data_IF_459798174204
#
_entry.id   IF_459798174204
#
_cell.length_a   1.000
_cell.length_b   1.000
_cell.length_c   1.000
_cell.angle_alpha   90.00
_cell.angle_beta   90.00
_cell.angle_gamma   90.00
#
_symmetry.space_group_name_H-M   'P 1'
#
loop_
_entity.id
_entity.type
_entity.pdbx_description
1 polymer ?
#
# COMPACT_ATOMS: atom_id res chain seq x y z
N UNK A 1 47.85 6.10 -7.42
CA UNK A 1 47.19 5.16 -6.54
C UNK A 1 45.48 4.99 -6.73
N UNK A 2 45.05 4.14 -6.96
CA UNK A 2 43.42 3.74 -7.48
C UNK A 2 42.90 4.02 -6.00
N UNK A 3 41.91 4.49 -5.92
CA UNK A 3 41.15 4.56 -5.33
C UNK A 3 40.06 3.64 -4.69
N UNK A 4 40.12 2.54 -3.61
CA UNK A 4 38.80 1.77 -3.24
C UNK A 4 37.83 2.11 -3.64
N UNK A 5 36.68 2.00 -4.48
CA UNK A 5 35.68 2.20 -4.94
C UNK A 5 34.54 1.64 -3.73
N UNK A 6 33.75 2.34 -2.77
CA UNK A 6 33.05 1.55 -2.07
C UNK A 6 32.11 1.69 -2.61
N UNK A 7 31.41 0.41 -2.31
CA UNK A 7 29.45 0.32 -2.95
C UNK A 7 28.65 0.50 -1.64
N UNK A 8 28.28 1.89 -2.20
CA UNK A 8 26.86 2.31 -1.08
C UNK A 8 25.43 1.08 -1.45
N UNK A 9 25.35 0.82 0.17
CA UNK A 9 24.06 0.17 0.00
C UNK A 9 22.98 0.87 0.62
N UNK A 10 22.11 0.84 -0.75
CA UNK A 10 20.52 2.24 -0.40
C UNK A 10 19.23 0.68 0.03
N UNK A 11 19.08 1.16 1.31
CA UNK A 11 17.58 0.78 1.51
C UNK A 11 16.31 1.71 1.49
N UNK A 12 15.83 1.39 0.28
CA UNK A 12 14.51 1.76 -0.83
C UNK A 12 13.25 0.97 -0.80
N UNK A 13 11.95 1.67 -0.38
CA UNK A 13 10.85 1.33 -0.33
C UNK A 13 10.42 0.78 -1.88
N UNK A 14 9.66 0.30 -2.19
CA UNK A 14 9.44 -0.17 -3.41
C UNK A 14 7.87 1.15 -4.06
N UNK A 15 7.19 0.85 -3.14
CA UNK A 15 5.61 1.36 -3.35
C UNK A 15 5.37 2.71 -3.53
N UNK A 16 5.25 3.28 -4.08
CA UNK A 16 5.16 4.86 -3.91
C UNK A 16 6.02 5.26 -3.52
N UNK A 17 7.49 4.65 -4.00
CA UNK A 17 8.81 5.12 -3.40
C UNK A 17 9.84 5.28 -4.60
N UNK A 18 9.85 4.14 -5.61
CA UNK A 18 10.29 3.48 -6.90
C UNK A 18 8.90 3.53 -7.43
N UNK A 19 7.87 2.70 -7.33
CA UNK A 19 6.79 3.35 -8.31
C UNK A 19 5.86 4.52 -8.04
N UNK A 20 5.42 5.01 -8.51
CA UNK A 20 4.37 6.28 -8.48
C UNK A 20 3.13 6.08 -7.71
N UNK A 21 2.66 4.65 -7.64
CA UNK A 21 1.31 4.22 -7.27
C UNK A 21 1.97 3.49 -6.28
N UNK A 22 0.64 2.91 -4.97
CA UNK A 22 0.98 2.33 -4.13
C UNK A 22 0.34 1.27 -4.81
N UNK A 23 0.53 0.48 -4.86
CA UNK A 23 -0.31 -1.02 -5.10
C UNK A 23 -0.95 -1.55 -4.05
N UNK A 24 -1.00 -0.92 -2.87
CA UNK A 24 -2.08 -1.42 -1.65
C UNK A 24 -3.55 -1.15 -1.65
N UNK A 25 -3.42 0.27 -2.03
CA UNK A 25 -4.65 1.19 -2.54
C UNK A 25 -4.98 0.98 -3.94
N UNK A 26 -3.99 0.81 -4.73
CA UNK A 26 -5.00 0.60 -6.19
C UNK A 26 -5.31 -0.79 -6.44
N UNK A 27 -4.87 -1.97 -5.43
CA UNK A 27 -5.32 -3.25 -5.62
C UNK A 27 -7.29 -3.29 -4.97
N UNK A 28 -7.43 -1.91 -3.60
CA UNK A 28 -8.53 -2.42 -3.10
C UNK A 28 -9.51 -1.42 -3.99
N UNK A 29 -8.75 -0.43 -4.27
CA UNK A 29 -9.68 0.31 -5.29
C UNK A 29 -9.69 -0.33 -6.36
N UNK A 30 -9.36 -1.26 -7.08
CA UNK A 30 -9.88 -1.85 -8.51
C UNK A 30 -10.93 -2.55 -8.20
N UNK A 31 -10.50 -3.82 -7.12
CA UNK A 31 -11.76 -4.73 -7.19
C UNK A 31 -13.37 -4.42 -6.34
N UNK A 32 -12.68 -3.79 -5.26
CA UNK A 32 -13.73 -3.20 -4.53
C UNK A 32 -14.17 -1.66 -4.48
N UNK A 33 -14.66 -1.24 -5.74
CA UNK A 33 -14.47 0.53 -5.20
C UNK A 33 -14.99 1.55 -4.31
N UNK A 34 -16.21 1.22 -4.26
CA UNK A 34 -16.80 1.80 -3.39
C UNK A 34 -17.00 1.32 -2.12
N UNK A 35 -16.49 0.27 -1.35
CA UNK A 35 -16.00 -0.08 -0.06
C UNK A 35 -14.82 0.82 0.19
N UNK A 36 -13.90 0.75 -0.33
CA UNK A 36 -12.80 1.14 -0.19
C UNK A 36 -12.41 2.83 -0.12
N UNK A 37 -13.44 3.41 -1.18
CA UNK A 37 -13.46 4.48 -1.15
C UNK A 37 -14.02 5.11 0.39
N UNK A 38 -14.92 4.67 1.37
CA UNK A 38 -15.20 4.98 2.75
C UNK A 38 -14.51 4.00 3.47
N UNK A 39 -13.58 2.94 3.36
CA UNK A 39 -12.79 2.25 4.70
C UNK A 39 -11.46 2.58 4.73
N UNK A 40 -10.82 3.06 3.40
CA UNK A 40 -9.21 3.37 3.45
C UNK A 40 -9.24 4.78 4.22
N UNK A 41 -9.65 5.79 3.92
CA UNK A 41 -10.11 6.85 5.10
C UNK A 41 -9.91 6.44 6.48
N UNK A 42 -10.81 6.03 6.97
CA UNK A 42 -11.33 5.25 8.41
C UNK A 42 -9.92 4.68 8.91
N UNK A 43 -9.20 3.60 7.45
CA UNK A 43 -8.25 2.71 8.13
C UNK A 43 -6.60 3.78 8.19
N UNK A 44 -6.73 5.05 7.34
CA UNK A 44 -5.44 6.13 7.33
C UNK A 44 -5.26 6.80 8.99
N UNK A 45 -7.01 7.26 8.87
CA UNK A 45 -7.04 8.12 10.18
C UNK A 45 -6.80 7.29 11.46
N UNK A 46 -6.91 6.01 11.77
CA UNK A 46 -6.72 4.97 12.45
C UNK A 46 -8.29 4.62 13.71
N UNK A 47 -9.15 5.65 12.74
CA UNK A 47 -10.56 5.21 13.21
C UNK A 47 -11.04 3.73 13.34
N UNK A 48 -10.37 2.62 12.09
CA UNK A 48 -10.33 1.61 12.46
C UNK A 48 -9.00 0.62 12.06
N UNK A 49 -8.76 -0.52 12.17
CA UNK A 49 -7.53 -0.83 12.11
C UNK A 49 -7.45 -1.57 10.47
N UNK A 50 -6.39 -1.75 10.46
CA UNK A 50 -6.15 -2.38 8.98
C UNK A 50 -6.68 -3.52 8.84
N UNK A 51 -6.14 -4.52 9.83
CA UNK A 51 -7.30 -5.89 9.72
C UNK A 51 -8.40 -5.65 9.42
N UNK A 52 -9.45 -4.73 10.33
CA UNK A 52 -10.75 -4.74 10.20
C UNK A 52 -11.14 -4.38 8.51
N UNK A 53 -10.35 -3.33 8.26
CA UNK A 53 -11.37 -2.79 7.15
C UNK A 53 -10.63 -3.42 5.76
N UNK A 54 -9.39 -3.83 5.57
CA UNK A 54 -9.30 -4.77 4.66
C UNK A 54 -10.50 -5.93 4.52
N UNK A 55 -10.46 -6.84 5.75
CA UNK A 55 -11.42 -8.15 6.32
C UNK A 55 -12.68 -7.39 5.56
N UNK A 56 -13.52 -6.26 5.73
CA UNK A 56 -14.91 -5.88 5.12
C UNK A 56 -14.38 -5.70 3.65
N UNK A 57 -13.55 -5.16 2.89
CA UNK A 57 -13.34 -4.95 1.75
C UNK A 57 -13.34 -6.13 0.43
N UNK A 58 -11.88 -6.96 1.30
CA UNK A 58 -12.18 -8.39 0.84
C UNK A 58 -13.41 -8.97 0.63
N UNK A 59 -14.11 -9.27 1.63
CA UNK A 59 -15.43 -9.84 1.75
C UNK A 59 -16.60 -9.47 1.14
N UNK A 60 -16.52 -8.34 0.41
CA UNK A 60 -17.21 -7.68 -0.55
C UNK A 60 -17.01 -7.76 -2.14
N UNK A 61 -15.76 -8.53 -2.53
CA UNK A 61 -15.24 -8.93 -3.32
C UNK A 61 -16.05 -10.19 -3.97
N UNK A 62 -17.17 -10.30 -4.57
CA UNK A 62 -17.85 -11.32 -5.34
C UNK A 62 -16.89 -12.68 -5.67
N UNK A 63 -17.07 -13.57 -5.44
CA UNK A 63 -15.76 -14.97 -6.26
C UNK A 63 -16.15 -15.11 -7.57
#
# INVERSE_FOLDING_TARGET
MPTKKSSAIVFCDFDGTITSCETFVGILKHFSPILSNELLPKILSKEITLRQGVRQIVESISS
#
